data_IF_638218902637
#
_entry.id   IF_638218902637
#
_cell.length_a   1.000
_cell.length_b   1.000
_cell.length_c   1.000
_cell.angle_alpha   90.00
_cell.angle_beta   90.00
_cell.angle_gamma   90.00
#
_symmetry.space_group_name_H-M   'P 1'
#
loop_
_entity.id
_entity.type
_entity.pdbx_description
1 polymer ?
#
# COMPACT_ATOMS: atom_id res chain seq x y z
N UNK A 1 -11.26 -11.16 11.96
CA UNK A 1 -9.61 -10.85 12.02
C UNK A 1 -9.10 -11.08 13.77
N UNK A 2 -8.06 -12.06 14.00
CA UNK A 2 -7.73 -12.60 15.20
C UNK A 2 -7.26 -10.60 15.53
N UNK A 3 -7.07 -10.89 17.16
CA UNK A 3 -6.51 -9.44 17.50
C UNK A 3 -4.97 -9.56 17.48
N UNK A 4 -4.58 -11.13 17.29
CA UNK A 4 -2.68 -11.11 16.83
C UNK A 4 -2.33 -10.71 15.30
N UNK A 5 -3.54 -11.50 14.47
CA UNK A 5 -3.96 -10.83 12.68
C UNK A 5 -3.93 -9.27 12.43
N UNK A 6 -4.62 -8.81 13.12
CA UNK A 6 -4.90 -7.36 13.17
C UNK A 6 -3.25 -6.88 13.60
N UNK A 7 -2.70 -7.37 14.66
CA UNK A 7 -1.40 -6.52 15.07
C UNK A 7 -0.53 -6.93 14.36
N UNK A 8 -0.73 -7.86 13.31
CA UNK A 8 0.60 -8.59 12.75
C UNK A 8 0.22 -7.45 11.32
N UNK A 9 -0.82 -7.41 10.89
CA UNK A 9 -1.65 -6.77 9.91
C UNK A 9 -1.03 -5.04 10.01
N UNK A 10 -1.08 -4.38 11.05
CA UNK A 10 -1.14 -3.45 11.53
C UNK A 10 0.63 -3.12 11.18
N UNK A 11 1.45 -3.84 11.57
CA UNK A 11 2.56 -3.89 12.18
C UNK A 11 3.40 -3.86 10.46
N UNK A 12 3.08 -4.64 9.83
CA UNK A 12 3.66 -4.90 8.17
C UNK A 12 2.98 -3.81 7.66
N UNK A 13 2.15 -3.20 7.74
CA UNK A 13 1.28 -1.95 6.55
C UNK A 13 2.31 -0.87 7.04
N UNK A 14 2.21 -0.58 8.59
CA UNK A 14 2.51 0.86 8.94
C UNK A 14 4.52 0.46 8.49
N UNK A 15 5.23 -0.57 8.82
CA UNK A 15 6.68 -0.74 8.48
C UNK A 15 6.65 -0.62 6.62
N UNK A 16 6.30 -0.73 6.20
CA UNK A 16 6.42 -0.70 4.64
C UNK A 16 5.87 0.76 4.25
N UNK A 17 4.83 1.30 4.83
CA UNK A 17 3.93 3.07 4.63
C UNK A 17 5.41 3.77 5.23
N UNK A 18 6.25 3.33 5.90
CA UNK A 18 7.57 4.09 6.56
C UNK A 18 8.52 4.22 5.71
N UNK A 19 8.55 2.61 5.09
CA UNK A 19 9.91 2.41 4.12
C UNK A 19 9.63 3.10 2.73
N UNK A 20 8.54 3.03 2.59
CA UNK A 20 7.98 3.95 1.37
C UNK A 20 8.06 5.18 1.18
N UNK A 21 7.65 5.95 2.17
CA UNK A 21 7.89 7.30 2.66
C UNK A 21 9.27 7.88 2.15
N UNK A 22 10.02 6.51 3.27
CA UNK A 22 11.98 7.22 3.08
C UNK A 22 12.60 6.90 2.01
N UNK A 23 11.89 5.61 0.84
CA UNK A 23 12.35 5.54 -0.15
C UNK A 23 11.98 6.84 -1.83
N UNK A 24 10.49 7.36 -1.39
CA UNK A 24 10.44 8.50 -1.55
C UNK A 24 10.73 9.75 -1.03
N UNK A 25 11.73 10.03 -0.04
CA UNK A 25 12.27 11.18 -0.11
C UNK A 25 13.68 11.39 -1.35
N UNK A 26 14.06 10.47 -1.58
CA UNK A 26 14.98 11.15 -2.96
C UNK A 26 14.31 11.53 -4.05
N UNK A 27 14.56 12.42 -4.73
CA UNK A 27 14.07 13.02 -5.68
C UNK A 27 14.23 12.67 -7.01
N UNK A 28 14.58 11.49 -7.22
CA UNK A 28 14.84 10.63 -8.35
C UNK A 28 13.15 10.56 -9.26
N UNK A 29 13.39 10.79 -10.97
CA UNK A 29 12.02 11.10 -11.49
C UNK A 29 11.65 9.40 -11.88
N UNK A 30 10.82 8.67 -11.85
CA UNK A 30 10.21 7.27 -11.40
C UNK A 30 10.27 6.49 -10.57
N UNK A 31 11.62 7.02 -9.79
CA UNK A 31 12.36 5.78 -8.67
C UNK A 31 10.99 5.42 -7.67
N UNK A 32 10.36 6.43 -7.21
CA UNK A 32 9.53 6.37 -6.31
C UNK A 32 8.27 5.41 -6.00
N UNK A 33 7.76 5.44 -7.51
CA UNK A 33 6.56 5.23 -8.22
C UNK A 33 7.28 3.55 -8.55
N UNK A 34 8.66 3.16 -8.96
CA UNK A 34 8.82 1.82 -8.79
C UNK A 34 9.24 1.04 -7.61
N UNK A 35 9.44 1.61 -6.82
CA UNK A 35 9.59 1.76 -5.24
C UNK A 35 8.51 0.96 -4.64
N UNK A 36 7.42 2.33 -4.43
CA UNK A 36 6.15 2.14 -3.95
C UNK A 36 5.43 0.80 -4.78
N UNK A 37 6.04 0.29 -5.61
CA UNK A 37 5.21 -0.74 -6.58
C UNK A 37 5.81 -1.71 -6.44
N UNK A 38 6.77 -2.08 -5.62
CA UNK A 38 7.54 -3.25 -5.42
C UNK A 38 7.68 -3.35 -3.68
N UNK A 39 7.25 -2.10 -2.53
CA UNK A 39 6.75 -2.37 -1.44
C UNK A 39 5.82 -3.05 -0.97
N UNK A 40 4.48 -2.42 -2.15
CA UNK A 40 2.89 -2.86 -1.88
C UNK A 40 2.83 -4.08 -2.58
N UNK A 41 4.04 -4.72 -3.23
CA UNK A 41 3.98 -6.05 -3.81
C UNK A 41 4.51 -7.07 -2.76
N UNK A 42 5.19 -6.56 -2.00
CA UNK A 42 5.90 -7.09 -0.97
C UNK A 42 5.46 -7.42 0.56
N UNK A 43 4.06 -6.17 0.58
CA UNK A 43 3.61 -5.87 1.83
C UNK A 43 2.25 -6.87 1.41
N UNK A 44 1.55 -7.23 0.15
CA UNK A 44 0.52 -7.79 0.04
C UNK A 44 1.03 -9.64 0.41
N UNK A 45 2.40 -9.90 -0.16
CA UNK A 45 2.59 -11.23 0.26
C UNK A 45 2.57 -11.64 1.42
N UNK A 46 3.19 -10.70 2.27
CA UNK A 46 3.76 -10.92 3.85
C UNK A 46 2.11 -10.73 4.34
N UNK A 47 1.02 -10.29 4.20
CA UNK A 47 0.12 -9.47 4.65
C UNK A 47 -0.43 -11.00 4.36
N UNK A 48 -0.47 -11.39 3.34
CA UNK A 48 -1.20 -12.91 2.88
C UNK A 48 -0.83 -14.00 4.07
N UNK A 49 0.36 -14.01 4.19
CA UNK A 49 1.28 -15.20 4.84
C UNK A 49 0.45 -14.63 6.44
N UNK A 50 0.32 -13.65 7.11
CA UNK A 50 -0.74 -13.41 8.32
C UNK A 50 -2.03 -14.22 8.07
N UNK A 51 -2.64 -14.97 7.41
CA UNK A 51 -3.96 -15.74 7.37
C UNK A 51 -3.09 -17.19 6.76
N UNK A 52 -1.92 -17.39 6.60
CA UNK A 52 -1.71 -18.76 6.75
C UNK A 52 -1.45 -19.03 5.01
N UNK A 53 -1.80 -18.06 4.35
CA UNK A 53 -1.53 -18.02 2.99
C UNK A 53 -0.32 -17.78 2.13
N UNK A 54 -0.10 -18.38 0.66
CA UNK A 54 0.70 -18.10 0.04
C UNK A 54 0.41 -16.91 -1.13
N UNK A 55 1.16 -15.85 -1.90
CA UNK A 55 0.56 -15.50 -3.37
C UNK A 55 2.04 -15.79 -4.14
N UNK A 56 1.67 -15.68 -5.23
CA UNK A 56 2.41 -15.43 -6.26
C UNK A 56 2.94 -13.72 -6.55
N UNK A 57 4.94 -13.38 -6.65
CA UNK A 57 4.78 -11.83 -7.27
C UNK A 57 2.89 -11.88 -7.88
N UNK A 58 3.33 -12.35 -9.06
CA UNK A 58 2.20 -11.95 -10.14
C UNK A 58 0.83 -11.21 -9.60
N UNK A 59 0.61 -12.44 -8.62
CA UNK A 59 -1.01 -12.38 -7.92
C UNK A 59 -0.81 -10.88 -6.82
N UNK A 60 0.00 -11.04 -6.27
CA UNK A 60 0.43 -9.96 -4.97
C UNK A 60 0.11 -8.59 -5.78
N UNK A 61 0.98 -8.29 -7.13
CA UNK A 61 1.40 -7.38 -7.75
C UNK A 61 -0.47 -6.85 -8.08
N UNK A 62 -1.37 -7.99 -8.84
CA UNK A 62 -2.40 -7.58 -8.97
C UNK A 62 -3.49 -7.15 -8.18
N UNK A 63 -3.34 -7.86 -6.84
CA UNK A 63 -4.05 -7.37 -5.91
C UNK A 63 -3.78 -5.86 -5.24
N UNK A 64 -2.64 -5.46 -5.22
CA UNK A 64 -2.22 -3.99 -4.74
C UNK A 64 -2.45 -3.12 -5.78
N UNK A 65 -2.28 -3.58 -7.22
CA UNK A 65 -2.84 -2.48 -8.04
C UNK A 65 -4.04 -2.25 -7.80
N UNK A 66 -5.18 -3.41 -7.51
CA UNK A 66 -6.51 -3.40 -7.44
C UNK A 66 -6.58 -2.44 -5.82
N UNK A 67 -5.77 -2.83 -5.16
CA UNK A 67 -5.88 -1.96 -3.84
C UNK A 67 -5.97 -0.84 -4.06
N UNK A 68 -4.92 -0.10 -4.69
CA UNK A 68 -4.47 1.37 -4.90
C UNK A 68 -5.56 1.67 -6.16
N UNK A 69 -6.07 0.84 -7.03
CA UNK A 69 -6.78 1.63 -7.61
C UNK A 69 -8.47 1.98 -7.05
N UNK A 70 -8.90 0.88 -5.59
CA UNK A 70 -9.93 0.89 -4.93
C UNK A 70 -9.77 2.18 -3.92
N UNK A 71 -8.69 2.35 -3.32
CA UNK A 71 -8.38 3.54 -2.65
C UNK A 71 -8.25 4.39 -3.07
N UNK A 72 -7.93 4.84 -4.33
CA UNK A 72 -7.65 6.47 -5.27
C UNK A 72 -9.18 6.65 -6.30
N UNK A 73 -10.25 5.68 -5.94
CA UNK A 73 -11.24 5.91 -5.99
C UNK A 73 -12.14 6.21 -4.90
N UNK A 74 -11.78 5.71 -3.99
CA UNK A 74 -12.23 6.07 -2.37
C UNK A 74 -11.99 7.68 -1.54
N UNK A 75 -10.80 7.72 -2.26
CA UNK A 75 -10.21 8.78 -1.22
C UNK A 75 -9.90 10.07 -2.41
N UNK A 76 -10.09 11.41 -1.97
CA UNK A 76 -10.12 12.69 -3.58
C UNK A 76 -8.43 12.98 -3.65
N UNK A 77 -7.70 12.20 -3.81
CA UNK A 77 -6.75 12.39 -4.35
C UNK A 77 -6.32 13.71 -4.78
N UNK A 78 -7.05 13.70 -5.59
CA UNK A 78 -7.03 15.22 -6.39
C UNK A 78 -6.65 16.57 -5.16
N UNK A 79 -7.17 16.03 -4.06
CA UNK A 79 -6.70 17.49 -3.36
C UNK A 79 -5.74 17.50 -2.57
N UNK A 80 -4.92 16.15 -2.27
CA UNK A 80 -3.40 15.57 -2.17
C UNK A 80 -2.87 16.37 -2.87
N UNK A 81 -2.86 15.90 -4.25
CA UNK A 81 -1.83 16.25 -5.52
C UNK A 81 -1.92 17.78 -5.61
N UNK A 82 -3.51 18.44 -5.77
CA UNK A 82 -3.68 20.50 -5.72
C UNK A 82 -2.78 20.51 -4.23
N UNK A 83 -3.06 20.24 -3.40
CA UNK A 83 -1.80 21.19 -2.06
C UNK A 83 -0.23 21.12 -2.27
N UNK A 84 0.45 19.97 -2.71
CA UNK A 84 1.84 19.45 -3.51
C UNK A 84 1.60 20.19 -4.41
N UNK A 85 1.20 20.09 -5.60
CA UNK A 85 1.55 21.39 -6.59
C UNK A 85 1.82 22.88 -6.43
N UNK A 86 1.35 23.22 -5.17
CA UNK A 86 1.66 24.42 -4.61
C UNK A 86 2.11 24.82 -4.45
N UNK A 87 3.12 23.57 -3.37
CA UNK A 87 4.11 23.52 -2.54
C UNK A 87 5.59 23.36 -3.39
N UNK A 88 5.58 22.87 -4.62
CA UNK A 88 6.79 22.21 -5.27
C UNK A 88 6.72 22.54 -6.59
N UNK A 89 7.21 23.11 -7.41
CA UNK A 89 7.34 22.82 -9.07
C UNK A 89 7.60 21.81 -9.48
N UNK A 90 7.08 20.98 -10.37
CA UNK A 90 7.91 19.79 -10.50
C UNK A 90 7.14 18.75 -10.19
N UNK A 91 6.46 18.50 -8.98
CA UNK A 91 6.69 17.32 -7.80
C UNK A 91 5.47 16.40 -8.51
N UNK A 92 4.72 16.83 -9.93
CA UNK A 92 4.04 15.47 -10.24
C UNK A 92 4.18 13.95 -10.89
N UNK A 93 5.56 14.16 -10.34
CA UNK A 93 7.26 12.94 -10.87
C UNK A 93 7.44 12.38 -9.30
N UNK A 94 7.26 13.05 -8.32
CA UNK A 94 8.03 13.18 -6.81
C UNK A 94 6.49 12.28 -5.76
N UNK A 95 6.53 11.27 -5.83
CA UNK A 95 5.58 11.02 -4.33
C UNK A 95 5.88 11.19 -3.26
N UNK A 96 4.90 12.19 -2.51
CA UNK A 96 5.86 13.09 -1.49
C UNK A 96 5.53 11.78 -0.38
N UNK A 97 6.18 11.91 0.39
CA UNK A 97 6.64 10.78 1.86
C UNK A 97 5.53 10.93 2.64
N UNK A 98 4.87 11.84 3.10
CA UNK A 98 3.75 11.49 3.13
C UNK A 98 2.22 11.49 2.68
N UNK A 99 2.12 10.97 1.17
CA UNK A 99 1.46 10.63 0.40
C UNK A 99 1.36 8.81 0.54
N UNK A 100 2.58 8.62 0.94
CA UNK A 100 3.25 6.88 0.61
C UNK A 100 2.71 6.43 1.87
N UNK A 101 2.70 6.82 3.17
CA UNK A 101 2.53 7.04 3.96
C UNK A 101 0.52 6.22 4.13
N UNK A 102 0.03 7.68 3.69
CA UNK A 102 -1.23 7.44 3.58
C UNK A 102 -1.88 6.36 2.73
N UNK A 103 -1.07 6.58 1.41
CA UNK A 103 -1.67 4.95 0.40
C UNK A 103 -1.16 3.71 0.72
N UNK A 104 -0.41 3.52 1.71
CA UNK A 104 0.05 2.26 2.02
C UNK A 104 -1.24 1.89 3.34
N UNK A 105 -1.30 2.81 4.39
CA UNK A 105 -1.92 2.35 5.19
C UNK A 105 -3.34 2.23 4.62
N UNK A 106 -4.02 3.11 3.90
CA UNK A 106 -5.17 2.73 3.28
C UNK A 106 -5.44 1.11 2.63
N UNK A 107 -4.31 1.50 1.28
CA UNK A 107 -4.13 0.14 0.61
C UNK A 107 -4.33 -1.19 1.19
N UNK A 108 -3.27 -0.95 2.11
CA UNK A 108 -3.04 -2.28 3.03
C UNK A 108 -3.77 -2.78 4.10
N UNK A 109 -4.64 -1.60 4.71
CA UNK A 109 -5.88 -1.96 5.20
C UNK A 109 -6.80 -2.91 4.34
N UNK A 110 -6.68 -2.41 3.25
CA UNK A 110 -8.12 -2.87 2.33
C UNK A 110 -7.90 -4.34 1.89
N UNK A 111 -6.45 -4.53 1.88
CA UNK A 111 -6.37 -5.76 1.18
C UNK A 111 -6.22 -6.48 2.29
N UNK A 112 -5.94 -6.40 3.49
CA UNK A 112 -5.95 -6.98 4.82
C UNK A 112 -7.41 -7.68 4.94
N UNK A 113 -8.40 -6.96 4.77
CA UNK A 113 -9.61 -7.33 5.05
C UNK A 113 -9.84 -8.18 3.98
N UNK A 114 -9.82 -8.11 2.64
CA UNK A 114 -10.04 -8.66 1.12
C UNK A 114 -9.74 -10.02 1.89
N UNK A 115 -7.93 -10.37 2.05
CA UNK A 115 -7.31 -11.47 2.60
C UNK A 115 -8.11 -12.18 3.93
N UNK A 116 -8.72 -11.53 4.59
CA UNK A 116 -9.38 -11.98 5.59
C UNK A 116 -10.51 -12.62 5.14
N UNK A 117 -11.79 -11.56 4.45
CA UNK A 117 -12.64 -12.26 3.51
C UNK A 117 -12.57 -13.78 3.05
N UNK A 118 -11.54 -13.58 2.15
CA UNK A 118 -11.47 -14.91 1.38
C UNK A 118 -10.88 -15.66 2.08
N UNK A 119 -9.87 -15.98 3.22
CA UNK A 119 -9.65 -17.17 3.84
C UNK A 119 -10.89 -17.99 4.97
N UNK A 120 -11.96 -16.83 5.40
CA UNK A 120 -13.42 -16.74 6.04
C UNK A 120 -13.77 -17.53 5.35
N UNK A 121 -13.65 -17.58 4.25
CA UNK A 121 -14.62 -18.22 3.03
C UNK A 121 -14.51 -19.68 3.13
N UNK A 122 -13.18 -19.87 2.80
CA UNK A 122 -12.40 -21.29 2.36
C UNK A 122 -11.90 -22.39 3.68
N UNK A 123 -12.35 -22.02 4.98
CA UNK A 123 -12.63 -22.46 6.35
C UNK A 123 -14.10 -23.09 6.47
N UNK A 124 -15.26 -23.11 5.41
CA UNK A 124 -16.82 -23.22 5.95
C UNK A 124 -17.07 -24.23 4.34
#
# INVERSE_FOLDING_TARGET
MTEEQTKKCHAIIHAHAIAAAAGNAVPVPGLGIATDMVAMTTMTMTLCGVFGGSLTDEAAKALAIAAIKNTMLKQPIKTLTKELSKLIPGLGQIVAPGISIVMFEAAGWTIAKDLESKFARNDK
#
